data_IF_887797098917
#
_entry.id   IF_887797098917
#
_cell.length_a   1.000
_cell.length_b   1.000
_cell.length_c   1.000
_cell.angle_alpha   90.00
_cell.angle_beta   90.00
_cell.angle_gamma   90.00
#
_symmetry.space_group_name_H-M   'P 1'
#
loop_
_entity.id
_entity.type
_entity.pdbx_description
1 polymer ?
#
# COMPACT_ATOMS: atom_id res chain seq x y z
N UNK A 1 -3.00 41.77 2.80
CA UNK A 1 -1.86 41.48 3.09
C UNK A 1 -1.32 40.25 2.96
N UNK A 2 0.00 40.11 2.04
CA UNK A 2 0.67 39.01 1.58
C UNK A 2 0.87 38.02 3.15
N UNK A 3 0.71 36.95 3.32
CA UNK A 3 0.70 35.90 4.63
C UNK A 3 2.10 35.70 4.46
N UNK A 4 3.03 36.18 4.96
CA UNK A 4 4.27 35.80 5.30
C UNK A 4 4.28 34.28 4.97
N UNK A 5 4.80 33.65 4.27
CA UNK A 5 4.90 32.35 3.83
C UNK A 5 6.25 31.89 5.00
N UNK A 6 6.03 31.66 5.85
CA UNK A 6 6.90 30.78 7.07
C UNK A 6 7.51 29.44 6.46
N UNK A 7 8.82 29.64 6.09
CA UNK A 7 9.71 28.40 5.40
C UNK A 7 10.14 27.40 6.79
N UNK A 8 9.30 26.94 6.86
CA UNK A 8 10.16 25.95 8.13
C UNK A 8 11.42 25.44 7.73
N UNK A 9 12.58 25.46 8.46
CA UNK A 9 13.70 24.81 8.44
C UNK A 9 13.40 23.30 9.40
N UNK A 10 13.96 22.29 8.40
CA UNK A 10 13.72 20.62 8.43
C UNK A 10 15.33 20.26 9.20
N UNK A 11 15.54 20.03 10.55
CA UNK A 11 16.47 18.85 10.55
C UNK A 11 16.13 17.85 10.20
N UNK A 12 17.65 16.75 9.96
CA UNK A 12 17.06 15.58 9.96
C UNK A 12 18.12 14.96 10.45
N UNK A 13 17.74 13.83 11.48
CA UNK A 13 18.20 13.11 12.06
C UNK A 13 18.20 11.52 11.64
N UNK A 14 18.93 10.50 11.32
CA UNK A 14 18.88 9.41 11.44
C UNK A 14 18.61 8.46 12.43
N UNK A 15 17.55 7.48 12.35
CA UNK A 15 17.10 6.80 13.33
C UNK A 15 16.83 5.48 12.70
N UNK A 16 16.23 4.45 14.29
CA UNK A 16 16.39 3.30 13.93
C UNK A 16 14.59 3.02 13.64
N UNK A 17 14.18 2.15 13.61
CA UNK A 17 12.84 1.32 13.45
C UNK A 17 12.01 1.97 15.00
N UNK A 18 13.62 0.96 15.78
CA UNK A 18 12.57 0.98 17.04
C UNK A 18 12.68 2.61 17.53
N UNK A 19 13.36 3.70 17.65
CA UNK A 19 13.42 4.90 17.78
C UNK A 19 12.13 5.16 17.29
N UNK A 20 11.62 4.94 15.73
CA UNK A 20 10.56 5.58 15.29
C UNK A 20 8.82 5.14 16.19
N UNK A 21 9.19 3.66 16.29
CA UNK A 21 8.10 3.37 16.93
C UNK A 21 8.08 3.69 18.64
N UNK A 22 9.11 3.63 19.57
CA UNK A 22 8.96 4.47 20.68
C UNK A 22 8.72 5.75 20.57
N UNK A 23 9.18 6.58 19.88
CA UNK A 23 8.44 8.00 19.44
C UNK A 23 6.81 8.11 18.97
N UNK A 24 6.80 6.96 18.24
CA UNK A 24 4.81 7.20 18.11
C UNK A 24 4.40 6.69 19.40
N UNK A 25 4.87 5.62 19.94
CA UNK A 25 4.11 5.02 21.72
C UNK A 25 4.08 6.41 22.44
N UNK A 26 4.95 7.36 22.64
CA UNK A 26 5.33 8.22 23.43
C UNK A 26 4.13 9.40 23.11
N UNK A 27 4.33 9.88 21.71
CA UNK A 27 3.04 10.61 21.36
C UNK A 27 1.11 10.07 21.30
N UNK A 28 1.24 8.59 21.59
CA UNK A 28 0.06 8.18 22.12
C UNK A 28 -1.12 9.28 22.88
N UNK A 29 -0.39 9.88 23.56
CA UNK A 29 -0.99 10.81 24.55
C UNK A 29 -0.67 12.61 24.45
N UNK A 30 -0.94 12.73 23.02
CA UNK A 30 -0.22 13.94 22.41
C UNK A 30 -1.32 14.38 21.25
N UNK A 31 -1.27 13.21 20.60
CA UNK A 31 -2.35 13.36 19.42
C UNK A 31 -3.41 13.20 19.34
N UNK A 32 -3.72 14.42 19.54
CA UNK A 32 -5.82 15.12 19.62
C UNK A 32 -6.60 14.93 18.83
N UNK A 33 -5.68 15.13 17.41
CA UNK A 33 -6.81 14.31 16.42
C UNK A 33 -7.17 13.05 15.46
N UNK A 34 -7.37 12.63 16.21
CA UNK A 34 -7.51 11.18 15.21
C UNK A 34 -8.54 11.20 13.74
N UNK A 35 -8.34 10.91 12.98
CA UNK A 35 -9.12 11.10 11.09
C UNK A 35 -8.07 12.11 10.72
N UNK A 36 -6.72 12.67 10.80
CA UNK A 36 -6.04 13.61 10.33
C UNK A 36 -5.26 12.97 9.17
N UNK A 37 -4.95 11.68 8.99
CA UNK A 37 -3.95 11.68 7.89
C UNK A 37 -4.22 11.79 6.37
N UNK A 38 -3.46 11.45 6.06
CA UNK A 38 -3.78 12.00 3.97
C UNK A 38 -3.17 10.56 3.35
N UNK A 39 -3.87 9.91 3.08
CA UNK A 39 -3.71 8.27 2.01
C UNK A 39 -3.28 8.58 0.47
N UNK A 40 -2.29 8.01 -0.13
CA UNK A 40 -1.53 8.30 -1.03
C UNK A 40 -1.75 7.26 -2.65
N UNK A 41 -2.60 7.97 -3.75
CA UNK A 41 -3.02 6.70 -4.60
C UNK A 41 -1.91 6.18 -5.03
N UNK A 42 -1.88 4.87 -5.11
CA UNK A 42 -1.16 3.73 -5.28
C UNK A 42 -1.39 2.85 -6.67
N UNK A 43 -1.08 3.39 -7.82
CA UNK A 43 -1.30 2.31 -8.99
C UNK A 43 -0.93 0.86 -8.75
N UNK A 44 -1.86 0.29 -9.40
CA UNK A 44 -1.64 -1.28 -9.28
C UNK A 44 -0.38 -1.66 -10.51
N UNK A 45 0.50 -2.78 -10.01
CA UNK A 45 1.19 -2.83 -11.00
C UNK A 45 0.98 -3.80 -12.02
N UNK A 46 1.70 -3.47 -13.28
CA UNK A 46 1.86 -4.08 -14.38
C UNK A 46 0.06 -3.49 -14.82
N UNK A 47 -0.59 -4.62 -15.66
CA UNK A 47 -1.80 -4.77 -15.86
C UNK A 47 -2.71 -4.25 -15.03
N UNK A 48 -2.70 -4.49 -13.38
CA UNK A 48 -3.99 -4.45 -12.67
C UNK A 48 -4.03 -5.90 -12.32
N UNK A 49 -5.07 -5.93 -10.97
CA UNK A 49 -5.71 -7.45 -10.84
C UNK A 49 -7.25 -7.46 -11.78
N UNK A 50 -7.77 -6.06 -11.92
CA UNK A 50 -9.19 -6.64 -12.76
C UNK A 50 -8.81 -6.57 -14.60
N UNK A 51 -8.21 -5.79 -14.70
CA UNK A 51 -7.65 -6.87 -16.39
C UNK A 51 -7.42 -8.07 -16.26
N UNK A 52 -6.69 -8.72 -15.67
CA UNK A 52 -5.95 -10.16 -15.67
C UNK A 52 -7.73 -10.75 -15.06
N UNK A 53 -8.32 -10.45 -13.95
CA UNK A 53 -9.56 -11.04 -13.78
C UNK A 53 -10.70 -10.99 -14.46
N UNK A 54 -10.65 -9.91 -15.34
CA UNK A 54 -11.47 -9.84 -16.64
C UNK A 54 -11.25 -11.37 -17.57
N UNK A 55 -10.03 -11.33 -18.06
CA UNK A 55 -9.09 -12.33 -19.08
C UNK A 55 -9.45 -13.60 -18.54
N UNK A 56 -9.26 -13.80 -17.62
CA UNK A 56 -10.05 -15.10 -16.51
C UNK A 56 -11.30 -15.31 -16.69
N UNK A 57 -12.42 -14.46 -16.47
CA UNK A 57 -13.43 -14.56 -17.43
C UNK A 57 -13.84 -14.88 -18.61
N UNK A 58 -13.56 -14.43 -19.19
CA UNK A 58 -13.58 -13.89 -20.73
C UNK A 58 -13.01 -15.90 -20.86
N UNK A 59 -11.90 -16.33 -20.27
CA UNK A 59 -11.59 -17.62 -21.10
C UNK A 59 -12.54 -18.75 -20.29
N UNK A 60 -13.32 -18.70 -19.22
CA UNK A 60 -14.46 -19.32 -18.75
C UNK A 60 -15.34 -19.09 -19.62
N UNK A 61 -16.12 -18.41 -19.89
CA UNK A 61 -16.97 -18.33 -21.41
C UNK A 61 -16.52 -18.96 -22.67
N UNK A 62 -15.17 -18.77 -23.02
CA UNK A 62 -15.22 -19.18 -24.24
C UNK A 62 -14.86 -20.85 -24.37
N UNK A 63 -14.28 -21.57 -23.15
CA UNK A 63 -14.86 -22.56 -22.86
C UNK A 63 -16.01 -23.03 -22.46
N UNK A 64 -16.50 -22.22 -21.66
CA UNK A 64 -18.21 -23.13 -22.13
C UNK A 64 -18.62 -22.98 -23.46
N UNK A 65 -18.39 -21.95 -24.36
CA UNK A 65 -18.89 -21.89 -25.57
C UNK A 65 -18.42 -23.05 -27.07
N UNK A 66 -17.11 -23.33 -26.70
CA UNK A 66 -16.40 -23.66 -27.32
C UNK A 66 -16.63 -25.41 -27.46
N UNK A 67 -16.71 -25.39 -29.16
CA UNK A 67 -17.24 -27.23 -29.35
C UNK A 67 -16.64 -27.95 -29.37
N UNK A 68 -15.07 -27.38 -29.14
CA UNK A 68 -14.02 -28.26 -29.33
C UNK A 68 -13.25 -28.49 -27.83
N UNK A 69 -12.91 -29.97 -27.58
CA UNK A 69 -12.26 -30.58 -26.38
C UNK A 69 -11.12 -29.96 -25.82
N UNK A 70 -9.95 -29.82 -27.31
CA UNK A 70 -9.24 -29.38 -26.84
C UNK A 70 -9.08 -27.61 -26.79
N UNK A 71 -9.43 -27.17 -27.21
CA UNK A 71 -10.04 -25.78 -27.51
C UNK A 71 -10.16 -25.12 -26.01
N UNK A 72 -11.63 -26.01 -25.30
CA UNK A 72 -12.43 -25.71 -23.81
C UNK A 72 -11.01 -26.25 -23.11
N UNK A 73 -10.30 -27.40 -23.25
CA UNK A 73 -8.93 -27.43 -22.08
C UNK A 73 -8.25 -26.18 -22.23
N UNK A 74 -7.51 -26.02 -23.41
CA UNK A 74 -6.62 -24.94 -23.40
C UNK A 74 -7.18 -23.36 -22.65
N UNK A 75 -8.80 -23.17 -22.98
CA UNK A 75 -9.44 -21.52 -22.14
C UNK A 75 -9.60 -22.42 -20.74
N UNK A 76 -9.75 -23.22 -20.40
CA UNK A 76 -9.77 -24.31 -18.78
C UNK A 76 -8.58 -23.39 -18.31
N UNK A 77 -7.42 -23.44 -18.98
CA UNK A 77 -5.76 -23.55 -18.31
C UNK A 77 -5.47 -21.98 -17.96
N UNK A 78 -5.98 -21.28 -19.40
CA UNK A 78 -5.59 -19.63 -19.48
C UNK A 78 -6.47 -19.01 -18.40
N UNK A 79 -7.92 -19.51 -18.17
CA UNK A 79 -9.04 -19.30 -16.86
C UNK A 79 -7.44 -19.02 -15.80
N UNK A 80 -7.61 -20.16 -15.23
CA UNK A 80 -6.83 -20.46 -14.43
C UNK A 80 -5.42 -19.74 -13.97
N UNK A 81 -4.69 -19.80 -15.02
CA UNK A 81 -3.36 -19.07 -15.33
C UNK A 81 -3.62 -17.40 -14.59
N UNK A 82 -4.60 -17.03 -15.62
CA UNK A 82 -4.77 -15.64 -15.80
C UNK A 82 -5.57 -14.65 -14.23
N UNK A 83 -6.83 -15.81 -13.43
CA UNK A 83 -7.44 -15.50 -11.85
C UNK A 83 -5.73 -15.78 -10.94
N UNK A 84 -4.98 -16.48 -10.85
CA UNK A 84 -3.82 -16.59 -10.31
C UNK A 84 -2.78 -15.17 -10.51
N UNK A 85 -2.51 -14.68 -11.64
CA UNK A 85 -2.51 -13.01 -12.12
C UNK A 85 -2.84 -12.55 -11.44
N UNK A 86 -3.78 -12.61 -11.50
CA UNK A 86 -4.53 -11.35 -10.68
C UNK A 86 -4.65 -11.17 -9.42
N UNK A 87 -4.45 -12.71 -8.80
CA UNK A 87 -4.01 -12.70 -7.30
C UNK A 87 -2.75 -12.09 -6.50
N UNK A 88 -1.67 -12.70 -7.71
CA UNK A 88 -0.36 -11.92 -7.59
C UNK A 88 -0.10 -10.63 -7.69
N UNK A 89 -0.79 -10.24 -8.87
CA UNK A 89 -0.75 -8.87 -8.87
C UNK A 89 -1.64 -7.84 -7.81
N UNK A 90 -2.56 -8.46 -6.93
CA UNK A 90 -3.25 -7.59 -5.83
C UNK A 90 -2.28 -7.64 -4.55
N UNK A 91 -1.51 -9.23 -4.68
CA UNK A 91 -0.70 -9.14 -3.42
C UNK A 91 0.44 -8.01 -3.66
N UNK A 92 1.23 -8.22 -4.62
CA UNK A 92 2.29 -7.42 -4.90
C UNK A 92 1.47 -6.01 -4.87
N UNK A 93 0.63 -5.41 -5.26
CA UNK A 93 0.04 -4.20 -4.89
C UNK A 93 0.01 -3.52 -3.31
N UNK A 94 -0.35 -4.90 -2.49
CA UNK A 94 -0.08 -4.31 -1.03
C UNK A 94 0.99 -4.00 -0.45
N UNK A 95 2.29 -5.21 -1.26
CA UNK A 95 3.32 -4.79 -0.76
C UNK A 95 4.39 -3.41 -1.12
N UNK A 96 3.74 -2.98 -2.23
CA UNK A 96 4.27 -1.44 -2.76
C UNK A 96 3.57 -0.71 -2.27
N UNK A 97 2.32 -0.82 -2.34
CA UNK A 97 1.46 0.37 -0.79
C UNK A 97 1.47 0.19 0.84
N UNK A 98 2.25 -0.21 1.27
CA UNK A 98 2.68 -0.85 2.30
C UNK A 98 4.08 -0.08 2.61
N UNK A 99 4.52 -0.33 1.32
CA UNK A 99 6.27 0.06 1.00
C UNK A 99 7.41 -1.20 1.53
N UNK A 100 6.96 -2.11 2.14
CA UNK A 100 7.10 -3.82 2.23
C UNK A 100 8.49 -4.19 0.80
N UNK A 101 8.05 -3.66 -0.41
CA UNK A 101 8.95 -3.64 -1.11
C UNK A 101 10.75 -3.20 -1.49
N UNK A 102 10.65 -2.43 -0.29
CA UNK A 102 11.55 -1.39 0.21
C UNK A 102 12.59 -1.97 1.40
N UNK A 103 11.81 -2.90 2.44
CA UNK A 103 12.35 -3.18 3.32
C UNK A 103 13.69 -4.43 3.54
N UNK A 104 14.46 -4.01 4.23
CA UNK A 104 16.11 -5.34 4.32
C UNK A 104 14.89 -6.47 4.10
N UNK A 105 14.23 -7.26 4.42
CA UNK A 105 13.87 -8.73 3.97
C UNK A 105 12.45 -8.68 3.54
N UNK A 106 12.61 -7.67 2.57
CA UNK A 106 11.52 -7.64 1.32
C UNK A 106 10.49 -8.61 1.20
N UNK A 107 9.40 -9.52 1.08
CA UNK A 107 8.94 -10.32 0.84
C UNK A 107 9.02 -10.92 -0.51
N UNK A 108 9.79 -11.94 -0.94
CA UNK A 108 9.91 -12.60 -1.82
C UNK A 108 9.57 -13.67 -2.81
N UNK A 109 8.75 -14.59 -1.41
CA UNK A 109 7.88 -15.84 -1.89
C UNK A 109 6.65 -15.68 -1.43
N UNK A 110 5.87 -16.72 -2.38
CA UNK A 110 4.53 -16.59 -1.85
C UNK A 110 4.03 -16.90 -0.36
N UNK A 111 5.04 -18.02 0.24
CA UNK A 111 4.89 -17.77 1.71
C UNK A 111 5.24 -16.43 2.96
N UNK A 112 6.30 -15.55 2.19
CA UNK A 112 6.78 -14.72 3.07
C UNK A 112 5.51 -13.37 2.17
N UNK A 113 4.80 -13.45 1.24
CA UNK A 113 4.20 -12.44 1.32
C UNK A 113 2.92 -12.60 1.65
N UNK A 114 2.26 -14.03 1.93
CA UNK A 114 1.59 -14.26 2.53
C UNK A 114 1.04 -13.80 4.25
N UNK A 115 2.09 -14.12 4.79
CA UNK A 115 2.69 -13.54 6.25
C UNK A 115 2.25 -12.34 5.98
N UNK A 116 2.80 -11.37 5.46
CA UNK A 116 2.65 -10.04 5.47
C UNK A 116 1.41 -10.04 5.54
N UNK A 117 0.36 -10.28 4.53
CA UNK A 117 -0.94 -9.97 4.72
C UNK A 117 -1.59 -10.50 5.49
N UNK A 118 -1.25 -11.56 6.52
CA UNK A 118 -2.08 -11.96 7.56
C UNK A 118 -1.31 -11.07 8.67
N UNK A 119 -0.30 -10.75 8.73
CA UNK A 119 0.40 -9.86 10.06
C UNK A 119 0.08 -8.42 9.56
N UNK A 120 -0.47 -8.00 8.57
CA UNK A 120 -1.23 -6.30 8.23
C UNK A 120 -2.54 -6.42 8.51
N UNK A 121 -3.20 -7.70 8.86
CA UNK A 121 -4.79 -7.99 9.14
C UNK A 121 -5.58 -7.70 7.69
N UNK A 122 -5.04 -8.14 6.39
CA UNK A 122 -5.77 -7.88 5.19
C UNK A 122 -6.35 -8.64 4.72
N UNK A 123 -5.66 -10.36 5.25
CA UNK A 123 -6.45 -11.46 4.91
C UNK A 123 -6.31 -12.07 6.28
N UNK A 124 -7.27 -13.21 6.99
CA UNK A 124 -6.48 -14.24 7.94
C UNK A 124 -6.50 -15.58 7.43
N UNK A 125 -6.17 -16.43 8.30
CA UNK A 125 -5.27 -17.53 8.14
C UNK A 125 -6.21 -18.35 7.32
N UNK A 126 -7.65 -18.69 7.71
CA UNK A 126 -8.46 -19.38 6.83
C UNK A 126 -8.56 -19.00 5.46
N UNK A 127 -8.59 -17.88 4.82
CA UNK A 127 -8.30 -17.25 3.80
C UNK A 127 -7.39 -17.90 3.24
N UNK A 128 -6.72 -17.25 3.56
CA UNK A 128 -5.10 -17.80 3.61
C UNK A 128 -5.37 -19.07 2.61
N UNK A 129 -5.45 -20.02 3.74
CA UNK A 129 -5.72 -21.80 3.47
C UNK A 129 -6.36 -22.01 2.14
N UNK A 130 -7.56 -21.07 2.13
CA UNK A 130 -8.49 -21.35 1.13
C UNK A 130 -8.00 -21.10 -0.56
N UNK A 131 -7.26 -19.76 -0.37
CA UNK A 131 -6.65 -19.24 -1.36
C UNK A 131 -5.37 -20.26 -1.64
N UNK A 132 -4.91 -20.90 -0.91
CA UNK A 132 -3.56 -22.48 -1.11
C UNK A 132 -4.21 -23.39 -1.85
N UNK A 133 -5.31 -23.85 -1.76
CA UNK A 133 -6.27 -24.88 -2.18
C UNK A 133 -6.19 -24.31 -3.90
N UNK A 134 -7.06 -23.27 -4.14
CA UNK A 134 -7.11 -22.44 -5.57
C UNK A 134 -5.63 -22.53 -5.96
N UNK A 135 -4.27 -22.34 -5.55
CA UNK A 135 -3.39 -22.38 -6.22
C UNK A 135 -2.47 -23.26 -6.44
N UNK A 136 -2.81 -24.44 -5.73
CA UNK A 136 -2.50 -25.96 -5.88
C UNK A 136 -3.56 -26.35 -7.56
N UNK A 137 -4.55 -26.25 -7.58
CA UNK A 137 -5.07 -26.30 -9.03
C UNK A 137 -4.19 -25.44 -10.51
N UNK A 138 -3.80 -24.51 -10.00
CA UNK A 138 -2.83 -23.78 -11.06
C UNK A 138 -1.93 -24.57 -10.82
N UNK A 139 -1.01 -25.24 -9.76
CA UNK A 139 0.49 -25.62 -9.57
C UNK A 139 0.41 -26.91 -10.82
N UNK A 140 -1.04 -27.90 -10.05
CA UNK A 140 -1.57 -29.16 -10.96
C UNK A 140 -1.03 -28.72 -12.51
N UNK A 141 -1.65 -27.61 -13.09
CA UNK A 141 -1.80 -27.20 -14.51
C UNK A 141 -0.38 -26.87 -15.21
N UNK A 142 0.52 -25.91 -14.25
CA UNK A 142 1.81 -25.36 -14.62
C UNK A 142 2.25 -26.18 -14.83
N UNK A 143 2.60 -27.13 -13.81
CA UNK A 143 4.13 -28.00 -13.33
C UNK A 143 3.66 -29.41 -13.49
N UNK A 144 2.44 -29.65 -13.45
CA UNK A 144 2.04 -31.49 -13.73
C UNK A 144 1.17 -31.93 -15.07
N UNK A 145 0.97 -30.81 -15.73
CA UNK A 145 0.76 -30.71 -17.07
C UNK A 145 -1.20 -31.34 -16.49
N UNK A 146 -1.41 -30.63 -15.87
CA UNK A 146 -3.06 -31.39 -15.84
C UNK A 146 -3.68 -30.67 -16.03
N UNK A 147 -4.43 -30.49 -17.35
CA UNK A 147 -5.72 -29.85 -17.49
C UNK A 147 -6.83 -29.52 -16.86
N UNK A 148 -7.48 -28.25 -16.16
CA UNK A 148 -8.40 -28.13 -15.15
C UNK A 148 -9.51 -28.43 -16.27
N UNK A 149 -10.62 -29.28 -15.21
CA UNK A 149 -12.04 -29.43 -15.84
C UNK A 149 -12.39 -27.80 -15.87
N UNK A 150 -14.02 -27.45 -16.67
CA UNK A 150 -14.50 -26.17 -16.68
C UNK A 150 -14.93 -26.18 -15.11
N UNK A 151 -15.44 -26.91 -14.78
CA UNK A 151 -16.21 -27.02 -13.64
C UNK A 151 -15.12 -26.55 -12.10
N UNK A 152 -13.77 -26.89 -12.80
CA UNK A 152 -12.28 -26.41 -11.36
C UNK A 152 -12.36 -25.54 -11.98
N UNK A 153 -12.41 -24.74 -13.17
CA UNK A 153 -11.69 -23.54 -13.96
C UNK A 153 -12.80 -22.62 -13.34
N UNK A 154 -13.61 -22.80 -13.20
CA UNK A 154 -14.78 -21.83 -13.13
C UNK A 154 -14.95 -21.78 -11.38
N UNK A 155 -14.45 -22.40 -10.47
CA UNK A 155 -14.62 -22.71 -9.16
C UNK A 155 -13.75 -21.97 -8.67
N UNK A 156 -11.92 -22.04 -9.28
CA UNK A 156 -10.87 -21.18 -9.04
C UNK A 156 -11.23 -19.61 -9.30
N UNK A 157 -11.58 -19.08 -10.79
CA UNK A 157 -12.27 -18.28 -10.69
C UNK A 157 -13.19 -17.53 -10.01
N UNK A 158 -14.10 -18.19 -9.85
CA UNK A 158 -14.75 -17.26 -8.65
C UNK A 158 -14.36 -17.26 -7.72
N UNK A 159 -14.07 -18.34 -6.91
CA UNK A 159 -13.32 -18.07 -5.28
C UNK A 159 -12.29 -16.57 -5.60
N UNK A 160 -11.13 -16.64 -6.71
CA UNK A 160 -10.41 -15.93 -6.70
C UNK A 160 -11.17 -14.43 -6.80
N UNK A 161 -11.86 -14.22 -7.68
CA UNK A 161 -12.84 -12.99 -7.83
C UNK A 161 -13.23 -12.50 -6.75
N UNK A 162 -14.13 -13.51 -5.91
CA UNK A 162 -14.91 -13.39 -4.45
C UNK A 162 -13.93 -12.51 -3.18
N UNK A 163 -13.08 -13.54 -3.09
CA UNK A 163 -11.28 -12.78 -2.69
C UNK A 163 -10.83 -11.76 -2.92
N UNK A 164 -10.72 -10.98 -4.19
CA UNK A 164 -10.24 -10.29 -4.28
C UNK A 164 -10.80 -8.96 -4.22
N UNK A 165 -12.81 -8.92 -4.54
CA UNK A 165 -13.56 -8.31 -4.03
C UNK A 165 -13.84 -8.05 -2.77
N UNK A 166 -13.81 -8.93 -2.03
CA UNK A 166 -14.04 -8.37 -0.49
C UNK A 166 -12.93 -8.57 -0.05
N UNK A 167 -11.44 -8.33 0.05
CA UNK A 167 -10.35 -7.94 0.67
C UNK A 167 -10.21 -6.33 -0.40
N UNK A 168 -10.51 -6.14 -1.25
CA UNK A 168 -10.22 -4.34 -1.54
C UNK A 168 -12.14 -3.94 -0.90
N UNK A 169 -12.94 -4.11 -0.84
CA UNK A 169 -13.86 -3.49 0.09
C UNK A 169 -13.32 -3.11 1.86
N UNK A 170 -12.51 -4.43 2.21
CA UNK A 170 -11.92 -4.08 3.35
C UNK A 170 -10.78 -3.33 3.42
N UNK A 171 -10.14 -2.92 2.68
CA UNK A 171 -8.89 -2.46 2.65
C UNK A 171 -8.68 -2.08 1.44
N UNK A 172 -8.99 -1.24 0.58
CA UNK A 172 -8.46 -0.49 -0.84
C UNK A 172 -7.40 -0.71 -1.06
N UNK A 173 -6.53 -1.20 -2.18
CA UNK A 173 -5.13 -1.44 -2.54
C UNK A 173 -4.55 0.43 -2.93
N UNK A 174 -5.53 0.96 -3.22
CA UNK A 174 -5.36 2.07 -4.04
C UNK A 174 -5.17 3.55 -2.79
N UNK A 175 -5.46 3.12 -1.84
CA UNK A 175 -4.84 4.09 -0.98
C UNK A 175 -3.64 3.43 0.05
N UNK A 176 -2.48 3.86 0.04
CA UNK A 176 -1.28 3.68 0.67
C UNK A 176 -1.73 4.58 2.33
N UNK A 177 -0.49 4.34 2.93
CA UNK A 177 -0.47 4.88 3.98
C UNK A 177 0.39 6.01 4.12
N UNK A 178 0.33 7.02 4.85
CA UNK A 178 0.19 8.16 4.90
C UNK A 178 1.79 8.79 4.30
N UNK A 179 1.19 9.95 3.68
CA UNK A 179 2.42 11.05 2.98
C UNK A 179 2.10 12.45 3.12
N UNK A 180 3.38 13.09 3.94
CA UNK A 180 2.51 14.31 4.36
C UNK A 180 3.57 15.01 3.39
N UNK A 181 3.16 16.09 1.98
CA UNK A 181 3.78 16.79 1.90
C UNK A 181 4.12 16.41 0.09
N UNK A 182 3.95 17.37 -0.79
CA UNK A 182 4.65 17.62 -1.84
C UNK A 182 5.90 17.59 -1.94
N UNK A 183 6.89 16.56 -1.70
CA UNK A 183 8.18 17.55 -2.65
C UNK A 183 8.29 17.69 -3.54
N UNK A 184 7.76 19.13 -3.82
CA UNK A 184 7.66 20.17 -4.98
C UNK A 184 9.72 19.84 -5.50
N UNK A 185 9.39 19.38 -6.90
CA UNK A 185 10.51 19.32 -7.63
C UNK A 185 11.67 18.12 -7.92
N UNK A 186 10.83 17.25 -8.86
CA UNK A 186 11.87 16.73 -9.71
C UNK A 186 11.28 17.30 -10.78
N UNK A 187 12.00 17.92 -11.76
CA UNK A 187 11.83 18.68 -13.03
C UNK A 187 11.82 20.29 -12.85
N UNK A 188 12.53 20.84 -12.34
CA UNK A 188 12.91 22.29 -12.84
C UNK A 188 14.36 22.29 -12.04
N UNK A 189 15.53 22.76 -13.40
CA UNK A 189 16.57 22.75 -13.28
C UNK A 189 16.82 24.34 -11.90
N UNK A 190 17.39 23.61 -10.93
CA UNK A 190 17.23 24.82 -9.47
C UNK A 190 18.52 23.77 -8.75
N UNK A 191 19.60 23.77 -7.64
CA UNK A 191 19.59 22.86 -6.59
C UNK A 191 19.23 23.36 -5.44
N UNK A 192 17.85 23.17 -5.14
CA UNK A 192 17.37 23.22 -3.98
C UNK A 192 16.18 22.22 -3.68
N UNK A 193 16.17 21.29 -3.08
CA UNK A 193 15.11 20.47 -2.62
C UNK A 193 14.61 20.88 -1.38
N UNK A 194 13.50 21.15 -1.11
CA UNK A 194 12.72 21.54 0.28
C UNK A 194 11.32 20.96 0.28
N UNK A 195 11.18 20.85 1.28
CA UNK A 195 9.21 20.66 1.74
C UNK A 195 8.85 21.97 2.53
N UNK A 196 7.78 22.49 2.25
CA UNK A 196 6.89 23.57 2.68
C UNK A 196 5.79 23.02 3.80
N UNK A 197 5.74 23.43 4.97
CA UNK A 197 4.60 23.04 6.24
C UNK A 197 4.11 23.87 6.35
N UNK A 198 2.68 24.24 5.60
CA UNK A 198 2.29 25.40 6.81
C UNK A 198 1.08 24.84 7.61
N UNK A 199 1.23 25.74 8.46
CA UNK A 199 0.03 25.46 9.25
C UNK A 199 0.43 24.20 10.31
N UNK A 200 1.10 23.54 10.49
CA UNK A 200 1.51 22.34 11.49
C UNK A 200 1.98 22.25 12.58
N UNK A 201 1.21 21.86 13.74
CA UNK A 201 1.15 21.83 14.80
C UNK A 201 1.24 20.69 16.06
N UNK A 202 1.84 19.84 15.52
CA UNK A 202 1.29 18.61 16.16
C UNK A 202 2.59 17.25 15.58
N UNK A 203 2.59 15.93 16.11
CA UNK A 203 3.49 15.53 15.18
C UNK A 203 3.13 15.07 14.20
N UNK A 204 3.95 14.09 13.31
CA UNK A 204 3.48 13.81 12.17
C UNK A 204 4.36 11.91 11.83
N UNK A 205 3.64 11.16 11.17
CA UNK A 205 4.33 10.01 10.96
C UNK A 205 4.21 10.07 9.94
N UNK A 206 5.65 9.67 8.99
CA UNK A 206 5.72 9.71 7.49
C UNK A 206 6.29 8.53 6.50
N UNK A 207 5.73 8.07 6.05
CA UNK A 207 6.15 6.51 4.89
C UNK A 207 6.29 7.47 3.77
N UNK A 208 7.69 7.40 3.72
CA UNK A 208 7.83 8.27 2.31
C UNK A 208 8.39 6.95 1.64
N UNK A 209 8.13 7.42 -0.11
CA UNK A 209 8.66 6.54 -1.08
C UNK A 209 10.10 7.57 -1.78
N UNK A 210 10.24 8.52 -1.51
CA UNK A 210 11.01 9.31 -2.40
C UNK A 210 12.49 9.15 -1.94
N UNK A 211 13.64 10.19 -2.66
CA UNK A 211 14.80 10.37 -2.72
C UNK A 211 15.56 10.46 -1.80
N UNK A 212 16.97 10.40 -1.11
CA UNK A 212 17.56 9.08 -2.05
C UNK A 212 16.82 8.32 -2.02
N UNK A 213 16.50 7.39 -0.78
CA UNK A 213 15.96 6.38 -0.81
C UNK A 213 13.94 6.48 0.44
N UNK A 214 13.66 5.28 0.12
CA UNK A 214 12.55 5.45 1.00
C UNK A 214 12.56 5.13 2.72
N UNK A 215 11.96 5.76 3.07
CA UNK A 215 12.50 6.26 4.80
C UNK A 215 10.86 6.19 5.41
N UNK A 216 10.75 5.69 6.33
CA UNK A 216 10.07 6.24 7.72
C UNK A 216 9.95 6.86 8.74
N UNK A 217 9.74 7.70 8.90
CA UNK A 217 10.27 8.53 10.44
C UNK A 217 9.17 9.41 11.06
N UNK A 218 9.39 10.11 11.85
CA UNK A 218 8.41 11.31 12.60
C UNK A 218 8.75 12.39 12.40
N UNK A 219 8.01 13.58 11.94
CA UNK A 219 8.15 14.75 11.99
C UNK A 219 8.03 15.33 13.39
N UNK A 220 8.31 15.81 14.22
CA UNK A 220 8.29 16.75 15.73
C UNK A 220 8.59 18.41 15.14
N UNK A 221 7.42 19.08 15.53
CA UNK A 221 7.62 20.39 15.62
C UNK A 221 8.06 20.94 16.40
N UNK A 222 9.26 21.54 16.69
CA UNK A 222 10.11 22.36 17.28
C UNK A 222 9.45 24.17 18.05
N UNK A 223 9.01 24.14 16.63
CA UNK A 223 8.12 26.03 17.07
C UNK A 223 7.35 25.74 15.58
N UNK A 224 6.93 27.33 15.63
CA UNK A 224 6.49 27.17 14.24
C UNK A 224 6.99 27.11 12.96
N UNK A 225 8.23 27.84 12.95
CA UNK A 225 9.29 27.98 11.66
C UNK A 225 10.57 26.55 12.33
N UNK A 226 10.32 25.67 12.54
CA UNK A 226 11.21 24.18 13.24
C UNK A 226 10.56 23.52 13.42
N UNK A 227 11.24 22.63 12.64
CA UNK A 227 11.06 20.93 13.05
C UNK A 227 11.89 19.39 12.68
N UNK A 228 11.77 18.96 13.97
CA UNK A 228 13.51 18.12 13.47
C UNK A 228 12.51 16.52 13.04
N UNK A 229 12.69 15.69 12.07
CA UNK A 229 12.81 14.41 11.40
C UNK A 229 13.55 13.79 11.85
N UNK A 230 13.18 12.35 12.19
CA UNK A 230 13.88 11.44 12.56
C UNK A 230 13.72 10.29 11.59
N UNK A 231 13.86 9.59 10.93
CA UNK A 231 14.00 9.14 9.71
C UNK A 231 14.95 7.91 9.88
N UNK A 232 14.20 6.68 9.49
CA UNK A 232 14.73 5.34 9.67
C UNK A 232 14.39 4.96 8.01
N UNK A 233 15.60 4.54 7.54
CA UNK A 233 15.73 3.74 6.26
C UNK A 233 14.95 2.45 5.89
N UNK A 234 14.48 2.57 4.74
CA UNK A 234 13.56 1.13 4.75
C UNK A 234 14.43 0.12 4.59
N UNK A 235 15.45 0.10 3.44
CA UNK A 235 16.58 -0.75 3.43
C UNK A 235 17.78 -1.02 4.80
N UNK A 236 16.69 -0.90 6.13
CA UNK A 236 17.24 -1.01 7.24
C UNK A 236 16.15 -1.35 8.31
N UNK A 237 15.34 -1.27 7.60
CA UNK A 237 14.15 -1.86 8.26
C UNK A 237 13.42 -3.22 7.67
N UNK A 238 13.10 -3.97 9.09
CA UNK A 238 12.30 -5.42 8.72
C UNK A 238 11.12 -5.00 8.26
N UNK A 239 10.32 -5.79 7.84
CA UNK A 239 9.30 -6.26 7.33
C UNK A 239 7.83 -6.19 8.53
N UNK A 240 8.88 -6.61 9.39
CA UNK A 240 8.06 -7.15 11.17
C UNK A 240 7.92 -5.91 11.54
N UNK A 241 9.00 -4.91 11.64
CA UNK A 241 8.92 -3.47 12.05
C UNK A 241 8.19 -2.34 11.25
N UNK A 242 8.27 -2.45 10.14
CA UNK A 242 6.99 -1.66 9.39
C UNK A 242 5.78 -2.07 9.28
N UNK A 243 5.38 -3.33 9.46
CA UNK A 243 3.46 -4.04 10.18
C UNK A 243 3.59 -3.23 11.62
N UNK A 244 4.11 -3.23 12.47
CA UNK A 244 4.37 -2.80 13.71
C UNK A 244 3.60 -0.83 13.76
N UNK A 245 4.95 -0.55 12.56
CA UNK A 245 3.94 0.77 12.72
C UNK A 245 2.85 1.31 12.20
N UNK A 246 3.05 0.58 10.97
CA UNK A 246 1.68 0.94 10.33
C UNK A 246 0.19 0.49 11.21
N UNK A 247 0.37 -0.43 11.92
CA UNK A 247 -0.35 -0.95 12.38
C UNK A 247 -0.50 0.37 14.02
N UNK A 248 0.38 0.58 14.63
CA UNK A 248 0.13 1.80 15.47
C UNK A 248 0.17 3.20 14.84
N UNK A 249 0.50 3.43 13.64
CA UNK A 249 -0.52 4.75 12.75
C UNK A 249 -1.26 4.49 12.46
N UNK A 250 -2.19 3.22 11.97
CA UNK A 250 -3.54 3.21 12.20
C UNK A 250 -4.11 3.53 13.28
N UNK A 251 -4.10 3.22 14.29
CA UNK A 251 -4.34 2.95 15.53
C UNK A 251 -4.86 4.41 15.80
N UNK A 252 -3.36 5.26 15.63
CA UNK A 252 -3.63 6.40 16.28
C UNK A 252 -4.40 7.72 15.13
N UNK A 253 -3.85 7.47 14.05
CA UNK A 253 -4.58 8.32 12.41
C UNK A 253 -5.77 7.86 11.76
N UNK A 254 -6.30 6.98 12.34
CA UNK A 254 -7.09 6.39 11.57
C UNK A 254 -6.78 5.56 10.14
N UNK A 255 -7.73 4.80 9.21
CA UNK A 255 -7.24 4.43 8.19
C UNK A 255 -7.40 5.34 7.01
N UNK A 256 -6.36 5.12 6.03
CA UNK A 256 -5.96 6.21 4.91
C UNK A 256 -7.50 7.12 4.39
N UNK A 257 -7.20 7.91 4.60
CA UNK A 257 -8.34 8.82 4.32
C UNK A 257 -7.86 9.83 3.15
N UNK A 258 -8.66 9.89 1.59
CA UNK A 258 -7.90 10.12 0.20
C UNK A 258 -7.53 11.72 0.82
N UNK A 259 -6.58 12.21 0.57
CA UNK A 259 -6.19 13.50 0.35
C UNK A 259 -4.99 13.95 -0.51
N UNK A 260 -4.71 12.87 -1.78
CA UNK A 260 -3.03 13.09 -1.90
C UNK A 260 -3.59 13.71 -3.41
N UNK A 261 -3.75 14.68 -3.97
CA UNK A 261 -3.27 15.92 -5.09
C UNK A 261 -2.75 17.09 -4.72
N UNK A 262 -2.35 17.82 -5.39
CA UNK A 262 -1.36 18.93 -4.88
C UNK A 262 -2.16 19.90 -4.83
N UNK A 263 -3.79 19.49 -4.77
CA UNK A 263 -4.79 20.13 -4.07
C UNK A 263 -4.92 20.32 -2.74
N UNK A 264 -4.89 18.91 -2.25
CA UNK A 264 -5.59 18.32 -0.85
C UNK A 264 -4.21 19.29 -0.41
N UNK A 265 -2.55 18.99 -0.50
CA UNK A 265 -1.93 19.84 0.56
C UNK A 265 -2.24 21.54 0.08
N UNK A 266 -2.74 21.81 -0.66
CA UNK A 266 -3.47 23.26 -0.65
C UNK A 266 -4.08 23.36 0.35
N UNK A 267 -5.17 22.73 0.01
CA UNK A 267 -6.55 22.73 0.96
C UNK A 267 -6.25 22.74 2.77
N UNK A 268 -5.61 21.72 3.08
CA UNK A 268 -4.64 21.85 4.26
C UNK A 268 -3.96 22.89 5.01
N UNK A 269 -3.50 23.50 3.91
CA UNK A 269 -3.31 24.89 4.42
C UNK A 269 -4.16 26.12 4.51
N UNK A 270 -5.06 25.44 3.78
CA UNK A 270 -6.06 26.65 3.55
C UNK A 270 -6.86 26.38 4.64
N UNK A 271 -7.51 25.00 5.37
CA UNK A 271 -8.27 25.01 6.40
C UNK A 271 -8.06 25.13 7.44
N UNK A 272 -7.19 25.43 7.78
CA UNK A 272 -6.58 25.97 9.13
C UNK A 272 -6.72 27.56 9.41
N UNK A 273 -7.38 28.46 8.91
CA UNK A 273 -7.23 30.01 8.42
C UNK A 273 -8.44 30.12 8.44
N UNK A 274 -9.73 28.85 9.29
CA UNK A 274 -10.64 29.07 10.01
C UNK A 274 -11.12 28.60 10.81
N UNK A 275 -10.16 28.80 11.71
CA UNK A 275 -10.53 28.30 13.34
C UNK A 275 -9.70 29.22 14.33
N UNK A 276 -10.10 31.02 13.92
CA UNK A 276 -10.24 32.04 14.48
C UNK A 276 -11.51 32.72 14.19
N UNK A 277 -12.59 32.42 15.17
CA UNK A 277 -13.44 33.24 15.87
C UNK A 277 -13.84 32.99 17.05
#
# INVERSE_FOLDING_TARGET
>A
MASERLKPTVEIESATAADILGGLEALAGRIRTRGAGQGVMVRAPGEGPDRLMNWALQEVNNAMQSTSNEEREHHCVDAVLHARRALSCLVDWYLERDLATFCKDAPSNSKQKVRFLISRGIIDELTSRVLERAIRKRNDTEHRYISPTLEVAEDVVELIRRTLSAIRTQSAPEYGPWIFGSFLHSLQFGEKRYAEFHGWSGPLVVFSRFEPQPWVGLVLPENKTKAVSRRALLKETTTDELVELLLLAARYFGAPSSYADTESCRVLALSQVWGKT
#
